data_IF_804903021536
#
_entry.id   IF_804903021536
#
_cell.length_a   1.000
_cell.length_b   1.000
_cell.length_c   1.000
_cell.angle_alpha   90.00
_cell.angle_beta   90.00
_cell.angle_gamma   90.00
#
_symmetry.space_group_name_H-M   'P 1'
#
loop_
_entity.id
_entity.type
_entity.pdbx_description
1 polymer ?
#
# COMPACT_ATOMS: atom_id res chain seq x y z
N UNK A 1 -16.10 -30.07 13.86
CA UNK A 1 -15.31 -29.12 14.99
C UNK A 1 -14.10 -28.87 15.53
N UNK A 2 -13.89 -29.54 16.67
CA UNK A 2 -12.68 -29.52 17.47
C UNK A 2 -11.43 -29.96 16.79
N UNK A 3 -11.60 -31.11 15.90
CA UNK A 3 -10.26 -31.51 15.42
C UNK A 3 -9.61 -30.57 14.31
N UNK A 4 -10.30 -29.52 13.78
CA UNK A 4 -10.12 -28.25 13.24
C UNK A 4 -9.49 -26.77 13.85
N UNK A 5 -10.22 -26.71 14.96
CA UNK A 5 -9.72 -25.26 15.78
C UNK A 5 -7.92 -26.07 16.23
N UNK A 6 -8.15 -27.19 16.68
CA UNK A 6 -6.55 -27.85 17.27
C UNK A 6 -5.91 -27.63 16.10
N UNK A 7 -6.08 -27.66 15.15
CA UNK A 7 -4.93 -27.70 13.71
C UNK A 7 -4.60 -26.44 13.29
N UNK A 8 -5.91 -25.59 13.67
CA UNK A 8 -5.22 -23.97 13.03
C UNK A 8 -4.71 -23.37 14.11
N UNK A 9 -4.60 -23.47 15.34
CA UNK A 9 -4.30 -22.92 16.66
C UNK A 9 -2.77 -22.75 16.71
N UNK A 10 -2.52 -23.71 16.73
CA UNK A 10 -0.74 -23.66 16.60
C UNK A 10 0.13 -22.79 15.26
N UNK A 11 -0.81 -22.53 14.00
CA UNK A 11 -0.40 -21.64 12.56
C UNK A 11 -0.76 -20.35 13.19
N UNK A 12 -1.92 -20.13 13.89
CA UNK A 12 -2.61 -18.63 14.25
C UNK A 12 -2.68 -18.11 15.35
N UNK A 13 -1.71 -18.52 16.41
CA UNK A 13 -1.42 -17.97 17.97
C UNK A 13 -2.15 -16.49 18.02
N UNK A 14 -2.62 -16.22 18.99
CA UNK A 14 -3.63 -15.04 19.56
C UNK A 14 -4.85 -14.89 18.43
N UNK A 15 -5.31 -16.40 17.90
CA UNK A 15 -6.73 -16.16 17.52
C UNK A 15 -7.49 -17.45 17.60
N UNK A 16 -7.32 -17.84 18.77
CA UNK A 16 -8.02 -19.26 19.73
C UNK A 16 -9.28 -18.39 19.60
N UNK A 17 -9.81 -17.38 20.02
CA UNK A 17 -11.40 -16.94 20.07
C UNK A 17 -12.13 -17.11 18.95
N UNK A 18 -11.51 -16.48 17.78
CA UNK A 18 -11.91 -16.41 16.32
C UNK A 18 -11.91 -17.49 15.55
N UNK A 19 -11.10 -18.76 15.72
CA UNK A 19 -11.10 -19.72 15.09
C UNK A 19 -12.19 -20.61 16.18
N UNK A 20 -12.63 -20.64 17.49
CA UNK A 20 -13.04 -20.96 18.19
C UNK A 20 -14.92 -20.96 17.25
N UNK A 21 -15.12 -19.35 17.66
CA UNK A 21 -16.16 -18.87 16.91
C UNK A 21 -16.70 -19.20 15.21
N UNK A 22 -15.52 -19.07 14.23
CA UNK A 22 -15.93 -19.80 13.29
C UNK A 22 -16.08 -21.41 13.19
N UNK A 23 -15.05 -22.13 13.73
CA UNK A 23 -15.99 -23.70 14.35
C UNK A 23 -17.24 -23.55 14.64
N UNK A 24 -17.68 -22.61 15.43
CA UNK A 24 -19.26 -22.68 15.94
C UNK A 24 -20.17 -22.63 14.35
N UNK A 25 -19.81 -21.87 13.51
CA UNK A 25 -20.55 -21.47 12.57
C UNK A 25 -20.83 -21.93 11.49
N UNK A 26 -19.12 -22.70 11.24
CA UNK A 26 -18.83 -23.75 9.49
C UNK A 26 -18.03 -25.14 9.74
N UNK A 27 -17.77 -25.14 11.54
CA UNK A 27 -16.81 -26.31 11.66
C UNK A 27 -17.66 -27.85 11.75
N UNK A 28 -18.79 -27.68 11.19
CA UNK A 28 -19.49 -28.98 10.97
C UNK A 28 -20.48 -29.23 9.65
N UNK A 29 -20.36 -30.16 9.33
CA UNK A 29 -20.68 -30.20 7.77
C UNK A 29 -21.75 -30.91 8.10
N UNK A 30 -22.40 -31.31 8.68
CA UNK A 30 -23.55 -31.92 9.29
C UNK A 30 -24.96 -31.11 9.77
N UNK A 31 -24.14 -30.11 10.15
CA UNK A 31 -25.04 -28.87 10.83
C UNK A 31 -25.48 -27.42 9.74
N UNK A 32 -26.59 -27.04 9.75
CA UNK A 32 -26.34 -26.10 8.43
C UNK A 32 -26.02 -24.52 8.96
N UNK A 33 -25.13 -24.26 7.78
CA UNK A 33 -24.55 -23.52 7.88
C UNK A 33 -25.85 -21.91 7.71
N UNK A 34 -24.41 -20.91 8.25
CA UNK A 34 -25.73 -19.72 8.09
C UNK A 34 -25.02 -19.30 6.74
N UNK A 35 -26.40 -18.55 5.71
CA UNK A 35 -26.45 -18.14 4.59
C UNK A 35 -24.93 -17.52 4.65
N UNK A 36 -24.69 -16.70 5.12
CA UNK A 36 -23.16 -15.36 4.83
C UNK A 36 -22.61 -15.42 6.11
N UNK A 37 -20.99 -14.94 6.24
CA UNK A 37 -20.52 -14.36 7.49
C UNK A 37 -19.62 -13.38 6.52
N UNK A 38 -19.44 -12.21 7.31
CA UNK A 38 -18.52 -11.19 6.95
C UNK A 38 -17.40 -10.89 8.24
N UNK A 39 -16.17 -11.39 7.84
CA UNK A 39 -15.02 -11.24 8.71
C UNK A 39 -14.33 -10.07 7.99
N UNK A 40 -14.31 -8.88 8.79
CA UNK A 40 -13.33 -7.84 8.57
C UNK A 40 -12.90 -7.40 9.69
N UNK A 41 -11.35 -6.76 9.35
CA UNK A 41 -10.52 -6.29 9.96
C UNK A 41 -9.34 -5.73 9.20
N UNK A 42 -8.23 -4.56 9.57
CA UNK A 42 -7.11 -4.06 8.89
C UNK A 42 -6.65 -5.38 8.41
N UNK A 43 -5.84 -4.54 7.08
CA UNK A 43 -4.33 -5.48 6.84
C UNK A 43 -3.84 -5.78 7.63
N UNK A 44 -2.96 -7.14 7.58
CA UNK A 44 -1.86 -7.96 8.60
C UNK A 44 -2.87 -8.69 9.26
N UNK A 45 -3.94 -8.74 9.68
CA UNK A 45 -4.79 -9.10 10.96
C UNK A 45 -4.68 -10.79 10.77
N UNK A 46 -4.24 -11.52 9.46
CA UNK A 46 -4.37 -12.92 9.15
C UNK A 46 -5.38 -13.55 8.76
N UNK A 47 -6.63 -12.20 8.20
CA UNK A 47 -8.21 -13.17 7.87
C UNK A 47 -7.54 -14.02 6.47
N UNK A 48 -7.12 -13.48 5.51
CA UNK A 48 -7.15 -14.34 4.86
C UNK A 48 -6.77 -15.90 4.51
N UNK A 49 -5.15 -15.73 5.23
CA UNK A 49 -4.65 -17.02 5.40
C UNK A 49 -5.70 -17.90 6.29
N UNK A 50 -6.23 -17.57 7.36
CA UNK A 50 -6.81 -18.01 8.75
C UNK A 50 -7.70 -18.73 7.42
N UNK A 51 -8.56 -18.13 6.61
CA UNK A 51 -10.03 -18.36 6.06
C UNK A 51 -9.60 -19.23 4.81
N UNK A 52 -8.47 -19.53 4.48
CA UNK A 52 -7.49 -20.53 3.64
C UNK A 52 -7.59 -21.70 4.15
N UNK A 53 -6.64 -22.06 5.10
CA UNK A 53 -6.01 -22.61 5.91
C UNK A 53 -7.19 -23.60 6.71
N UNK A 54 -8.10 -22.53 7.10
CA UNK A 54 -9.76 -23.40 7.19
C UNK A 54 -10.53 -23.86 6.29
N UNK A 55 -10.89 -23.62 5.11
CA UNK A 55 -11.47 -24.10 4.18
C UNK A 55 -10.66 -25.45 3.45
N UNK A 56 -9.04 -25.33 3.89
CA UNK A 56 -8.38 -26.22 3.20
C UNK A 56 -8.50 -27.64 4.39
N UNK A 57 -8.29 -27.51 5.68
CA UNK A 57 -9.02 -28.40 6.38
C UNK A 57 -10.38 -28.89 6.78
N UNK A 58 -11.16 -27.96 6.85
CA UNK A 58 -12.56 -28.22 6.42
C UNK A 58 -12.46 -29.47 5.29
N UNK A 59 -12.03 -29.42 3.77
CA UNK A 59 -12.00 -29.84 2.62
C UNK A 59 -10.88 -31.22 2.95
N UNK A 60 -10.47 -31.35 3.85
CA UNK A 60 -9.60 -32.73 4.23
C UNK A 60 -10.55 -33.94 5.05
N UNK A 61 -11.27 -33.11 5.81
CA UNK A 61 -11.74 -33.95 6.83
C UNK A 61 -13.31 -33.80 6.71
N UNK A 62 -13.62 -33.12 6.25
CA UNK A 62 -15.09 -33.37 5.98
C UNK A 62 -15.87 -33.18 4.26
N UNK A 63 -16.75 -34.11 4.14
CA UNK A 63 -17.67 -33.77 2.71
C UNK A 63 -18.08 -32.45 2.27
N UNK A 64 -16.78 -31.17 2.51
CA UNK A 64 -17.23 -30.33 1.65
C UNK A 64 -16.34 -29.48 0.63
N UNK A 65 -17.27 -28.78 -0.11
CA UNK A 65 -16.24 -28.12 -1.58
C UNK A 65 -16.02 -26.82 -1.45
N UNK A 66 -14.82 -26.61 -1.25
CA UNK A 66 -14.54 -24.94 -0.94
C UNK A 66 -13.99 -24.09 -2.28
N UNK A 67 -14.48 -23.06 -2.28
CA UNK A 67 -13.49 -22.37 -3.70
C UNK A 67 -13.71 -20.95 -2.85
N UNK A 68 -12.23 -20.37 -3.20
CA UNK A 68 -11.32 -19.67 -2.56
C UNK A 68 -11.45 -18.78 -3.92
N UNK A 69 -11.38 -16.87 -3.50
CA UNK A 69 -11.67 -15.92 -5.14
C UNK A 69 -11.14 -14.90 -4.74
N UNK A 70 -10.88 -13.98 -5.42
CA UNK A 70 -10.05 -12.67 -5.10
C UNK A 70 -11.17 -11.52 -5.87
N UNK A 71 -11.66 -10.87 -5.32
CA UNK A 71 -12.88 -10.16 -6.24
C UNK A 71 -12.21 -9.18 -6.99
N UNK A 72 -10.80 -9.09 -6.92
CA UNK A 72 -10.05 -7.96 -7.21
C UNK A 72 -9.92 -8.77 -9.01
N UNK A 73 -9.40 -9.82 -9.11
CA UNK A 73 -9.06 -10.76 -10.18
C UNK A 73 -10.49 -10.57 -11.22
N UNK A 74 -12.03 -10.68 -10.06
CA UNK A 74 -12.84 -10.84 -11.11
C UNK A 74 -13.42 -9.20 -11.99
N UNK A 75 -13.36 -8.84 -12.77
CA UNK A 75 -13.58 -7.25 -13.48
C UNK A 75 -14.82 -7.62 -14.06
N UNK A 76 -15.52 -8.89 -14.10
CA UNK A 76 -16.61 -9.41 -14.74
C UNK A 76 -17.02 -9.96 -13.52
N UNK A 77 -18.91 -10.22 -13.91
CA UNK A 77 -19.32 -11.15 -13.03
C UNK A 77 -19.30 -12.50 -13.43
N UNK A 78 -19.22 -12.72 -15.14
CA UNK A 78 -18.95 -13.84 -15.74
C UNK A 78 -17.51 -15.02 -15.26
N UNK A 79 -16.13 -14.16 -14.96
CA UNK A 79 -15.29 -14.67 -14.65
C UNK A 79 -15.59 -15.29 -12.99
N UNK A 80 -15.95 -14.03 -12.18
CA UNK A 80 -16.27 -15.21 -10.73
C UNK A 80 -17.04 -15.91 -10.93
N UNK A 81 -18.27 -16.15 -11.66
CA UNK A 81 -19.14 -17.34 -11.62
C UNK A 81 -18.40 -18.42 -12.18
N UNK A 82 -17.50 -18.35 -13.01
CA UNK A 82 -16.80 -19.67 -13.86
C UNK A 82 -15.71 -19.91 -12.37
N UNK A 83 -15.07 -19.33 -12.00
CA UNK A 83 -13.86 -19.83 -11.07
C UNK A 83 -15.02 -20.37 -9.93
N UNK A 84 -15.78 -19.97 -9.83
CA UNK A 84 -16.90 -20.67 -8.41
C UNK A 84 -17.01 -21.69 -9.16
N UNK A 85 -17.72 -21.97 -9.88
CA UNK A 85 -18.19 -23.18 -10.39
C UNK A 85 -17.06 -24.06 -10.66
N UNK A 86 -16.10 -23.73 -11.06
CA UNK A 86 -14.90 -24.55 -11.43
C UNK A 86 -14.39 -25.12 -10.11
N UNK A 87 -14.45 -24.63 -9.23
CA UNK A 87 -14.25 -24.63 -7.97
C UNK A 87 -14.96 -25.58 -6.94
N UNK A 88 -15.90 -25.54 -7.66
CA UNK A 88 -17.40 -26.21 -7.16
C UNK A 88 -17.63 -27.53 -7.33
N UNK A 89 -17.61 -27.64 -8.73
CA UNK A 89 -17.91 -28.78 -9.79
C UNK A 89 -16.42 -29.08 -10.46
N UNK A 90 -15.39 -29.95 -9.66
CA UNK A 90 -14.30 -30.12 -10.01
C UNK A 90 -14.38 -31.15 -11.57
N UNK A 91 -15.39 -31.60 -11.91
CA UNK A 91 -15.77 -32.88 -12.51
C UNK A 91 -16.00 -31.99 -13.99
N UNK A 92 -16.36 -31.10 -14.03
CA UNK A 92 -16.52 -30.68 -15.45
C UNK A 92 -15.75 -29.93 -16.87
N UNK A 93 -14.40 -29.88 -15.86
CA UNK A 93 -13.33 -29.28 -16.97
C UNK A 93 -13.91 -28.33 -18.10
N UNK A 94 -12.94 -28.29 -18.63
CA UNK A 94 -13.12 -27.23 -19.95
C UNK A 94 -14.91 -27.42 -20.82
N UNK A 95 -15.84 -27.87 -20.26
CA UNK A 95 -16.87 -28.06 -20.76
C UNK A 95 -17.71 -26.81 -20.01
N UNK A 96 -17.19 -26.65 -18.91
CA UNK A 96 -17.88 -25.22 -18.26
C UNK A 96 -17.93 -24.10 -18.61
N UNK A 97 -19.28 -24.39 -19.03
CA UNK A 97 -19.63 -22.67 -19.33
C UNK A 97 -20.95 -21.99 -18.46
N UNK A 98 -20.38 -20.96 -18.15
CA UNK A 98 -21.44 -20.00 -17.14
C UNK A 98 -22.02 -18.55 -17.62
N UNK A 99 -23.25 -18.37 -18.28
CA UNK A 99 -23.02 -17.23 -18.40
C UNK A 99 -23.62 -16.40 -18.26
N UNK A 100 -25.12 -16.58 -16.94
CA UNK A 100 -25.50 -16.01 -16.10
C UNK A 100 -25.63 -16.41 -14.78
N UNK A 101 -26.01 -15.25 -13.55
CA UNK A 101 -25.78 -15.52 -12.25
C UNK A 101 -27.38 -16.88 -12.29
N UNK A 102 -28.37 -16.80 -12.76
CA UNK A 102 -29.39 -17.69 -13.17
C UNK A 102 -28.57 -19.08 -13.41
N UNK A 103 -28.29 -19.53 -14.99
CA UNK A 103 -27.28 -20.43 -14.95
C UNK A 103 -26.69 -20.99 -13.63
N UNK A 104 -25.72 -20.21 -13.44
CA UNK A 104 -24.92 -20.56 -11.74
C UNK A 104 -25.74 -20.92 -11.19
N UNK A 105 -27.15 -20.66 -10.43
CA UNK A 105 -27.61 -21.27 -9.54
C UNK A 105 -28.06 -22.48 -9.95
N UNK A 106 -28.68 -21.89 -11.27
CA UNK A 106 -29.32 -23.47 -11.18
C UNK A 106 -28.29 -24.77 -11.46
N UNK A 107 -26.64 -24.50 -11.99
CA UNK A 107 -26.06 -25.62 -12.24
C UNK A 107 -25.34 -25.88 -10.65
N UNK A 108 -25.55 -24.96 -9.82
CA UNK A 108 -24.82 -25.60 -8.70
C UNK A 108 -26.77 -26.21 -7.61
N UNK A 109 -27.91 -25.79 -7.84
CA UNK A 109 -28.92 -26.99 -7.71
C UNK A 109 -28.65 -28.52 -8.34
N UNK A 110 -28.29 -28.48 -9.41
CA UNK A 110 -27.90 -29.67 -9.93
C UNK A 110 -26.83 -30.78 -9.13
N UNK A 111 -26.64 -29.95 -8.41
CA UNK A 111 -24.97 -30.87 -7.28
C UNK A 111 -26.08 -31.16 -5.94
N UNK A 112 -26.94 -30.79 -5.98
CA UNK A 112 -27.85 -31.21 -4.60
C UNK A 112 -27.66 -33.11 -5.00
N UNK A 113 -26.91 -33.07 -3.78
CA UNK A 113 -26.74 -34.73 -3.21
C UNK A 113 -27.90 -35.33 -2.06
N UNK A 114 -28.22 -36.33 -2.23
CA UNK A 114 -29.38 -36.79 -0.84
C UNK A 114 -28.59 -36.90 0.20
N UNK A 115 -29.55 -36.32 1.33
CA UNK A 115 -29.31 -35.64 3.00
C UNK A 115 -28.44 -37.35 3.35
N UNK A 116 -27.99 -37.75 2.35
CA UNK A 116 -27.03 -39.01 3.74
C UNK A 116 -25.66 -38.67 3.36
N UNK A 117 -25.07 -37.74 2.67
CA UNK A 117 -23.65 -37.46 2.18
C UNK A 117 -23.09 -36.24 3.26
N UNK A 118 -24.10 -35.54 3.69
CA UNK A 118 -24.12 -34.37 4.58
C UNK A 118 -23.01 -33.76 3.65
N UNK A 119 -23.33 -33.28 2.70
CA UNK A 119 -21.96 -32.30 1.94
C UNK A 119 -22.59 -30.72 1.94
N UNK A 120 -21.38 -29.90 2.43
CA UNK A 120 -21.22 -28.63 2.73
C UNK A 120 -20.77 -28.18 1.29
N UNK A 121 -20.93 -26.65 0.85
CA UNK A 121 -20.19 -25.76 -0.18
C UNK A 121 -20.12 -24.44 1.04
N UNK A 122 -18.47 -24.56 1.07
CA UNK A 122 -18.26 -22.96 1.16
C UNK A 122 -17.32 -22.07 -0.01
N UNK A 123 -17.74 -20.51 0.24
CA UNK A 123 -17.31 -19.94 -0.97
C UNK A 123 -16.77 -18.65 -0.26
N UNK A 124 -15.35 -18.47 0.10
CA UNK A 124 -14.56 -17.41 0.47
C UNK A 124 -14.10 -16.29 -0.39
N UNK A 125 -14.67 -15.06 -0.45
CA UNK A 125 -14.45 -14.07 -1.13
C UNK A 125 -13.30 -12.95 -0.37
N UNK A 126 -12.24 -12.81 -1.19
CA UNK A 126 -11.17 -11.74 -0.63
C UNK A 126 -11.75 -10.57 -1.15
N UNK A 127 -10.96 -9.46 -0.34
CA UNK A 127 -11.28 -8.19 -0.95
C UNK A 127 -12.43 -7.86 -1.19
N UNK A 128 -13.72 -8.44 -0.42
CA UNK A 128 -15.23 -8.33 -0.79
C UNK A 128 -15.47 -7.19 -0.97
N UNK A 129 -14.86 -5.56 -1.06
CA UNK A 129 -15.26 -4.22 -0.88
C UNK A 129 -15.50 -3.52 -2.67
N UNK A 130 -14.96 -4.96 -3.50
CA UNK A 130 -14.82 -4.83 -4.86
C UNK A 130 -16.31 -5.25 -5.47
N UNK A 131 -17.11 -5.77 -4.65
CA UNK A 131 -18.65 -6.53 -5.18
C UNK A 131 -19.57 -5.62 -5.48
N UNK A 132 -19.51 -4.08 -4.13
CA UNK A 132 -19.88 -3.70 -4.80
C UNK A 132 -19.99 -2.08 -5.67
N UNK A 133 -18.95 -2.40 -6.41
CA UNK A 133 -18.29 -2.07 -7.69
C UNK A 133 -18.94 -2.63 -9.17
N UNK A 134 -18.85 -3.70 -8.69
CA UNK A 134 -19.80 -4.70 -9.93
C UNK A 134 -21.02 -4.51 -10.08
N UNK A 135 -21.21 -5.45 -10.92
CA UNK A 135 -22.80 -5.42 -11.01
C UNK A 135 -23.82 -5.64 -9.63
N UNK A 136 -24.75 -4.93 -9.51
CA UNK A 136 -25.24 -4.46 -8.40
C UNK A 136 -26.51 -5.46 -7.44
N UNK A 137 -26.45 -6.43 -8.61
CA UNK A 137 -26.79 -7.79 -7.68
C UNK A 137 -26.09 -9.07 -7.59
N UNK A 138 -25.01 -8.83 -8.03
CA UNK A 138 -24.11 -10.03 -7.24
C UNK A 138 -24.20 -10.15 -5.99
N UNK A 139 -24.08 -9.05 -4.95
CA UNK A 139 -23.76 -9.26 -3.49
C UNK A 139 -25.11 -9.42 -3.04
N UNK A 140 -26.46 -8.97 -3.35
CA UNK A 140 -27.46 -9.21 -2.57
C UNK A 140 -27.81 -11.00 -3.27
N UNK A 141 -27.75 -11.61 -4.32
CA UNK A 141 -27.79 -12.80 -4.68
C UNK A 141 -26.24 -13.97 -4.25
N UNK A 142 -25.31 -13.67 -3.47
CA UNK A 142 -24.30 -14.30 -3.03
C UNK A 142 -24.73 -14.49 -1.57
N UNK A 143 -25.49 -13.10 -0.87
CA UNK A 143 -25.70 -13.26 0.58
C UNK A 143 -27.37 -14.17 0.76
N UNK A 144 -27.87 -14.20 -0.53
CA UNK A 144 -29.17 -15.10 -0.30
C UNK A 144 -28.65 -16.31 -1.13
N UNK A 145 -27.60 -16.80 -1.47
CA UNK A 145 -27.14 -17.94 -2.42
C UNK A 145 -27.43 -19.08 -2.01
N UNK A 146 -27.57 -19.50 -0.19
CA UNK A 146 -27.97 -20.26 0.27
C UNK A 146 -29.61 -20.50 -0.25
N UNK A 147 -30.31 -19.74 0.47
CA UNK A 147 -32.16 -19.70 0.12
C UNK A 147 -31.73 -20.45 -1.32
N UNK A 148 -31.41 -19.71 -2.55
CA UNK A 148 -32.09 -19.95 -4.06
C UNK A 148 -31.38 -21.16 -4.76
N UNK A 149 -30.36 -21.82 -3.78
CA UNK A 149 -30.08 -22.97 -4.34
C UNK A 149 -30.42 -24.39 -3.79
N UNK A 150 -31.41 -23.74 -2.44
CA UNK A 150 -31.80 -24.61 -1.71
C UNK A 150 -30.34 -25.80 -1.05
N UNK A 151 -29.24 -25.53 -0.71
CA UNK A 151 -28.19 -26.37 -0.54
C UNK A 151 -27.63 -25.77 0.89
N UNK A 152 -26.54 -26.91 1.42
CA UNK A 152 -26.23 -25.86 2.69
C UNK A 152 -24.79 -25.59 2.00
N UNK A 153 -25.15 -24.52 2.00
CA UNK A 153 -23.66 -23.61 1.81
C UNK A 153 -23.78 -21.98 2.75
N UNK A 154 -22.51 -22.01 2.71
CA UNK A 154 -22.06 -20.66 3.40
C UNK A 154 -20.87 -19.54 2.35
N UNK A 155 -21.36 -18.57 2.16
CA UNK A 155 -20.81 -17.02 1.41
C UNK A 155 -20.17 -16.47 2.78
N UNK A 156 -18.36 -16.88 2.70
CA UNK A 156 -17.69 -15.85 3.68
C UNK A 156 -17.09 -14.73 2.87
N UNK A 157 -17.18 -13.17 3.24
CA UNK A 157 -16.97 -11.96 2.75
C UNK A 157 -15.76 -11.39 3.94
N UNK A 158 -14.49 -11.42 2.88
CA UNK A 158 -13.05 -10.72 3.70
C UNK A 158 -13.07 -9.00 3.36
N UNK A 159 -12.97 -8.52 4.01
CA UNK A 159 -12.74 -6.93 3.91
C UNK A 159 -12.38 -6.43 4.80
N UNK A 160 -11.45 -5.14 4.74
CA UNK A 160 -11.18 -4.23 5.52
C UNK A 160 -11.95 -2.64 6.38
N UNK A 161 -13.24 -3.30 5.54
CA UNK A 161 -14.28 -2.12 5.67
C UNK A 161 -15.43 -2.81 6.56
N UNK A 162 -16.27 -1.95 7.34
CA UNK A 162 -17.35 -2.12 8.29
C UNK A 162 -18.47 -2.57 7.27
N UNK A 163 -19.34 -3.56 7.80
CA UNK A 163 -20.26 -3.70 6.56
C UNK A 163 -21.61 -2.96 5.68
N UNK A 164 -21.80 -1.57 6.90
CA UNK A 164 -21.98 -1.02 6.97
C UNK A 164 -21.97 -0.01 5.45
N UNK A 165 -20.93 0.13 5.38
CA UNK A 165 -20.65 0.35 3.18
C UNK A 165 -20.59 -0.20 2.27
N UNK A 166 -21.72 -1.68 2.29
CA UNK A 166 -21.78 -2.29 1.91
C UNK A 166 -23.45 -2.66 1.64
N UNK A 167 -24.33 -1.77 2.05
CA UNK A 167 -25.88 -1.56 1.84
C UNK A 167 -25.96 -0.76 1.02
N UNK A 168 -26.90 -1.76 -0.37
CA UNK A 168 -27.71 -1.17 -1.29
C UNK A 168 -28.79 -0.10 -1.13
N UNK A 169 -29.65 0.31 -2.19
CA UNK A 169 -30.34 1.09 -2.45
C UNK A 169 -31.72 0.09 -1.91
N UNK A 170 -31.42 -0.91 -2.15
CA UNK A 170 -32.41 -2.12 -2.30
C UNK A 170 -33.01 -2.75 -0.83
N UNK A 171 -31.58 -2.77 -0.14
CA UNK A 171 -31.72 -3.78 0.53
C UNK A 171 -30.68 -4.54 0.77
N UNK A 172 -30.48 -5.00 2.01
CA UNK A 172 -29.32 -6.54 1.77
C UNK A 172 -30.03 -7.43 3.22
N UNK A 173 -29.89 -9.04 2.70
CA UNK A 173 -29.96 -9.93 3.75
C UNK A 173 -28.97 -9.32 5.04
N UNK A 174 -29.23 -9.76 6.05
CA UNK A 174 -28.78 -10.08 7.45
C UNK A 174 -27.46 -10.95 7.30
N UNK A 175 -26.35 -10.45 8.02
CA UNK A 175 -25.15 -11.51 8.01
C UNK A 175 -24.24 -11.16 9.06
N UNK A 176 -23.60 -12.43 9.57
CA UNK A 176 -23.11 -12.31 11.12
C UNK A 176 -21.70 -12.07 10.52
N UNK A 177 -21.73 -11.05 11.42
CA UNK A 177 -20.29 -9.95 11.04
C UNK A 177 -19.41 -10.23 12.37
N UNK A 178 -18.03 -10.82 11.84
CA UNK A 178 -17.30 -11.28 12.66
C UNK A 178 -16.04 -10.28 12.44
N UNK A 179 -15.26 -9.46 14.04
CA UNK A 179 -14.03 -9.07 13.50
C UNK A 179 -13.11 -8.92 14.02
N UNK A 180 -12.05 -8.85 13.12
CA UNK A 180 -10.79 -9.32 13.52
C UNK A 180 -10.08 -8.17 13.60
N UNK A 181 -9.93 -7.92 15.18
CA UNK A 181 -9.08 -7.20 15.79
C UNK A 181 -7.14 -6.76 15.54
N UNK A 182 -6.82 -5.78 15.54
CA UNK A 182 -5.01 -5.73 15.19
C UNK A 182 -5.00 -6.53 16.32
N UNK A 183 -3.58 -7.27 16.77
CA UNK A 183 -3.26 -7.76 17.23
C UNK A 183 -2.32 -6.66 18.69
N UNK A 184 -2.33 -6.69 19.79
CA UNK A 184 -1.96 -6.21 20.88
C UNK A 184 -0.26 -6.72 21.04
N UNK A 185 0.56 -5.24 21.66
CA UNK A 185 2.27 -5.59 21.56
C UNK A 185 2.44 -6.47 22.13
N UNK A 186 2.01 -7.34 23.20
CA UNK A 186 2.56 -8.73 23.72
C UNK A 186 1.55 -9.76 22.91
N UNK A 187 0.94 -9.68 22.15
CA UNK A 187 0.26 -10.84 20.65
C UNK A 187 1.55 -10.58 19.79
N UNK A 188 1.75 -9.52 19.09
CA UNK A 188 2.81 -9.04 18.20
C UNK A 188 3.97 -9.74 18.53
N UNK A 189 4.66 -9.57 19.54
CA UNK A 189 5.80 -10.13 19.96
C UNK A 189 5.75 -12.00 20.26
N UNK A 190 4.60 -11.91 20.56
CA UNK A 190 4.54 -13.71 20.91
C UNK A 190 4.11 -14.18 18.99
N UNK A 191 3.72 -13.46 18.24
CA UNK A 191 3.77 -14.13 17.08
C UNK A 191 5.01 -13.71 16.01
N UNK A 192 6.15 -12.73 16.29
CA UNK A 192 7.01 -12.37 16.07
C UNK A 192 8.61 -13.41 16.86
N UNK A 193 8.06 -13.79 17.71
CA UNK A 193 8.52 -14.81 18.47
C UNK A 193 8.66 -15.95 18.17
N UNK A 194 7.28 -16.51 17.78
CA UNK A 194 6.92 -18.06 17.05
C UNK A 194 8.09 -18.46 16.58
N UNK A 195 8.93 -17.82 14.82
CA UNK A 195 9.58 -18.34 14.38
C UNK A 195 11.22 -18.28 14.69
N UNK A 196 11.23 -18.14 16.05
CA UNK A 196 12.92 -18.39 16.45
C UNK A 196 13.68 -19.87 16.56
N UNK A 197 12.80 -20.44 16.19
CA UNK A 197 13.36 -21.56 15.81
C UNK A 197 14.47 -21.89 14.20
N UNK A 198 13.31 -21.01 13.45
CA UNK A 198 13.37 -20.87 11.88
C UNK A 198 14.60 -19.91 11.75
N UNK A 199 14.36 -19.04 12.34
CA UNK A 199 15.63 -17.61 12.53
C UNK A 199 16.81 -18.20 12.84
N UNK A 200 17.21 -18.85 14.16
CA UNK A 200 18.17 -19.77 14.52
C UNK A 200 18.56 -20.59 13.77
N UNK A 201 18.41 -21.54 12.69
CA UNK A 201 18.54 -22.57 11.97
C UNK A 201 19.15 -21.71 10.80
N UNK A 202 18.47 -21.00 10.30
CA UNK A 202 19.11 -19.68 9.11
C UNK A 202 20.23 -19.32 9.83
N UNK A 203 20.27 -18.53 10.83
CA UNK A 203 21.57 -18.24 11.19
C UNK A 203 22.95 -19.26 11.68
N UNK A 204 22.50 -20.07 12.19
CA UNK A 204 23.24 -21.51 12.23
C UNK A 204 24.15 -21.64 10.94
N UNK A 205 23.25 -21.76 9.69
CA UNK A 205 23.27 -22.06 8.47
C UNK A 205 24.46 -21.14 7.36
N UNK A 206 23.88 -20.22 7.66
CA UNK A 206 24.54 -18.75 7.35
C UNK A 206 25.91 -18.48 7.75
N UNK A 207 26.48 -19.47 8.89
CA UNK A 207 27.53 -19.05 9.81
C UNK A 207 28.34 -20.44 9.81
N UNK A 208 27.67 -21.17 9.09
CA UNK A 208 28.60 -22.48 8.94
C UNK A 208 29.82 -22.66 8.65
N UNK A 209 30.55 -21.41 7.77
CA UNK A 209 31.75 -21.55 6.85
C UNK A 209 32.93 -20.73 8.14
N UNK A 210 32.47 -20.18 9.06
CA UNK A 210 32.93 -19.43 10.03
C UNK A 210 32.82 -19.98 11.40
N UNK A 211 33.46 -20.74 12.11
CA UNK A 211 33.23 -21.73 13.44
C UNK A 211 33.79 -20.84 14.42
N UNK A 212 34.41 -20.00 14.56
CA UNK A 212 34.13 -18.87 15.71
C UNK A 212 32.80 -17.86 16.25
N UNK A 213 32.43 -17.51 14.59
CA UNK A 213 31.59 -16.83 14.70
C UNK A 213 29.91 -17.55 15.03
N UNK A 214 30.14 -19.15 14.93
CA UNK A 214 29.11 -19.94 15.10
C UNK A 214 28.83 -20.42 16.38
N UNK A 215 30.05 -20.75 17.01
CA UNK A 215 30.05 -20.97 18.40
C UNK A 215 29.97 -19.76 19.14
N UNK A 216 30.07 -18.68 19.01
CA UNK A 216 29.44 -17.60 19.67
C UNK A 216 27.96 -17.34 19.75
N UNK A 217 27.51 -17.60 17.94
CA UNK A 217 26.20 -17.22 17.98
C UNK A 217 25.17 -18.12 18.47
N UNK A 218 25.96 -20.11 18.97
CA UNK A 218 25.03 -20.74 19.54
C UNK A 218 24.67 -20.34 20.81
N UNK A 219 26.19 -19.93 21.87
CA UNK A 219 25.78 -19.42 22.85
C UNK A 219 25.15 -17.74 23.39
N UNK A 220 24.82 -17.29 22.40
CA UNK A 220 24.38 -15.77 22.72
C UNK A 220 22.97 -15.69 22.25
N UNK A 221 22.29 -16.74 21.35
CA UNK A 221 21.12 -16.49 20.51
C UNK A 221 20.55 -17.24 21.17
N UNK A 222 19.86 -17.09 22.57
CA UNK A 222 18.88 -17.85 23.56
C UNK A 222 17.02 -17.28 23.21
N UNK A 223 16.20 -17.62 23.49
CA UNK A 223 15.16 -16.56 23.22
C UNK A 223 14.61 -15.61 23.88
N UNK A 224 15.51 -15.35 25.19
CA UNK A 224 15.31 -14.02 25.63
C UNK A 224 16.06 -13.05 24.89
N UNK A 225 17.42 -13.27 24.23
CA UNK A 225 17.97 -12.49 23.88
C UNK A 225 16.74 -12.15 22.60
N UNK A 226 16.16 -12.88 21.81
CA UNK A 226 15.21 -12.61 20.90
C UNK A 226 14.41 -11.78 21.20
N UNK A 227 13.90 -12.51 22.67
CA UNK A 227 12.67 -11.07 22.97
C UNK A 227 13.08 -9.73 23.64
N UNK A 228 14.17 -9.55 23.62
CA UNK A 228 14.63 -8.48 24.45
C UNK A 228 14.88 -7.64 23.15
N UNK A 229 15.38 -8.73 22.34
CA UNK A 229 15.29 -7.61 20.84
C UNK A 229 14.29 -7.16 20.24
N UNK A 230 13.52 -8.15 20.58
CA UNK A 230 11.69 -7.96 19.63
C UNK A 230 11.15 -6.89 20.34
N UNK A 231 11.00 -7.13 21.62
CA UNK A 231 10.74 -5.67 22.38
C UNK A 231 11.11 -3.94 22.33
N UNK A 232 12.80 -4.04 22.46
CA UNK A 232 13.52 -2.76 21.60
C UNK A 232 12.56 -2.24 20.02
N UNK A 233 12.76 -3.49 19.32
CA UNK A 233 12.27 -3.19 18.11
C UNK A 233 10.79 -2.39 18.12
N UNK A 234 9.91 -3.29 18.84
CA UNK A 234 8.68 -3.11 19.09
C UNK A 234 8.30 -1.41 20.38
N UNK A 235 9.44 -1.17 20.23
CA UNK A 235 9.03 0.17 20.97
C UNK A 235 9.15 1.08 20.45
N UNK A 236 10.08 0.86 19.13
CA UNK A 236 10.49 1.88 17.97
C UNK A 236 8.92 1.86 16.83
N UNK A 237 9.04 0.64 16.24
CA UNK A 237 7.80 0.52 15.88
C UNK A 237 6.63 0.36 15.61
N UNK A 238 6.29 0.02 16.38
CA UNK A 238 4.48 -0.36 17.17
C UNK A 238 3.91 1.16 17.35
N UNK A 239 4.53 2.67 17.26
CA UNK A 239 3.73 3.63 17.05
C UNK A 239 3.34 3.94 15.81
N UNK A 240 4.50 3.39 14.68
CA UNK A 240 3.90 3.81 13.28
C UNK A 240 3.12 2.92 12.49
N UNK A 241 3.46 1.69 12.46
CA UNK A 241 2.76 0.06 11.91
C UNK A 241 2.61 -1.04 13.32
N UNK A 242 1.85 -1.71 12.37
CA UNK A 242 1.18 -2.26 13.53
C UNK A 242 0.69 -3.57 12.26
N UNK A 243 1.21 -4.20 11.44
CA UNK A 243 1.08 -4.48 10.05
C UNK A 243 2.26 -6.21 10.33
N UNK A 244 1.78 -6.88 11.03
CA UNK A 244 2.68 -8.29 11.43
C UNK A 244 3.83 -8.66 10.19
N UNK A 245 3.33 -8.75 8.79
CA UNK A 245 4.34 -9.15 7.84
C UNK A 245 5.28 -7.97 7.86
N UNK A 246 4.56 -7.10 7.57
CA UNK A 246 5.87 -5.73 7.20
C UNK A 246 7.08 -6.00 9.07
N UNK A 247 6.76 -5.90 9.75
CA UNK A 247 7.37 -5.79 10.91
C UNK A 247 8.45 -6.95 11.28
N UNK A 248 7.91 -8.26 10.36
CA UNK A 248 8.49 -9.50 10.72
C UNK A 248 9.94 -9.33 9.58
N UNK A 249 9.64 -8.80 8.60
CA UNK A 249 10.26 -8.61 7.41
C UNK A 249 11.48 -7.50 7.54
N UNK A 250 11.25 -6.60 8.08
CA UNK A 250 12.16 -5.11 9.17
C UNK A 250 12.83 -6.06 10.34
N UNK A 251 12.09 -6.65 10.99
CA UNK A 251 12.70 -7.32 11.90
C UNK A 251 13.70 -7.93 11.51
N UNK A 252 13.62 -9.05 10.63
CA UNK A 252 14.91 -10.18 10.40
C UNK A 252 16.20 -8.97 9.56
N UNK A 253 15.67 -8.22 9.06
CA UNK A 253 16.52 -7.22 8.71
C UNK A 253 17.30 -6.83 9.49
N UNK A 254 16.75 -5.64 10.86
CA UNK A 254 17.33 -5.06 11.70
C UNK A 254 18.00 -6.19 12.59
N UNK A 255 17.60 -7.59 12.69
CA UNK A 255 18.62 -8.42 13.22
C UNK A 255 19.81 -8.70 13.24
N UNK A 256 20.18 -8.85 11.62
CA UNK A 256 21.24 -8.74 11.30
C UNK A 256 22.20 -7.92 11.62
N UNK A 257 22.21 -6.32 11.98
CA UNK A 257 22.53 -5.52 12.19
C UNK A 257 23.13 -5.29 13.76
N UNK A 258 21.51 -6.09 14.44
CA UNK A 258 21.51 -6.39 16.01
C UNK A 258 22.51 -7.10 16.45
N UNK A 259 23.28 -8.21 15.77
CA UNK A 259 23.47 -9.03 16.07
C UNK A 259 25.25 -9.19 16.01
N UNK A 260 25.67 -8.03 14.36
CA UNK A 260 27.12 -7.67 14.33
C UNK A 260 28.16 -7.27 15.82
N UNK A 261 27.55 -6.78 16.43
CA UNK A 261 28.57 -6.35 17.81
C UNK A 261 28.71 -7.34 18.57
N UNK A 262 27.73 -8.33 18.98
CA UNK A 262 27.82 -9.29 19.51
C UNK A 262 28.82 -10.86 18.65
N UNK A 263 28.42 -11.02 17.41
CA UNK A 263 29.40 -12.09 16.91
C UNK A 263 30.68 -11.48 16.53
N UNK A 264 31.15 -9.97 16.71
CA UNK A 264 32.58 -9.67 17.29
C UNK A 264 32.84 -9.35 18.44
N UNK A 265 32.27 -9.71 19.29
CA UNK A 265 32.72 -9.99 20.41
C UNK A 265 33.33 -8.63 21.21
N UNK A 266 32.67 -7.25 20.84
CA UNK A 266 32.63 -6.11 21.37
C UNK A 266 31.53 -6.11 22.40
N UNK A 267 30.55 -6.47 22.35
CA UNK A 267 29.43 -6.91 22.79
C UNK A 267 29.05 -7.92 23.79
N UNK A 268 28.59 -7.81 25.02
CA UNK A 268 28.06 -9.22 25.96
C UNK A 268 26.54 -9.35 24.89
N UNK A 269 26.10 -10.31 25.00
CA UNK A 269 24.87 -11.04 24.42
C UNK A 269 23.54 -10.58 25.83
N UNK A 270 24.08 -9.90 26.80
CA UNK A 270 23.38 -9.68 28.03
C UNK A 270 23.14 -8.18 27.95
N UNK A 271 24.04 -7.70 27.68
CA UNK A 271 24.37 -5.55 27.76
C UNK A 271 22.99 -5.39 26.84
N UNK A 272 21.89 -4.57 26.79
CA UNK A 272 20.81 -4.17 26.30
C UNK A 272 21.08 -2.40 25.86
N UNK A 273 21.78 -1.99 27.19
CA UNK A 273 21.81 -1.18 26.76
C UNK A 273 23.15 -0.40 25.76
N UNK A 274 24.01 -1.38 25.74
CA UNK A 274 25.05 -0.78 25.05
C UNK A 274 24.43 -1.36 23.12
N UNK A 275 23.89 -2.39 22.88
CA UNK A 275 23.38 -2.81 22.00
C UNK A 275 22.13 -1.87 21.25
N UNK A 276 21.09 -1.45 22.57
CA UNK A 276 19.94 -0.80 22.14
C UNK A 276 21.30 0.87 20.97
N UNK A 277 22.15 1.18 21.74
CA UNK A 277 22.81 2.54 21.24
C UNK A 277 23.33 1.90 20.13
N UNK A 278 23.87 1.27 19.17
CA UNK A 278 24.54 0.53 18.15
C UNK A 278 23.00 0.06 17.16
N UNK A 279 21.95 -0.38 17.35
CA UNK A 279 20.69 -0.23 16.69
C UNK A 279 20.06 0.54 16.68
N UNK A 280 19.71 1.51 17.38
CA UNK A 280 18.90 2.72 17.50
C UNK A 280 18.49 3.72 16.66
N UNK A 281 19.66 4.04 15.75
CA UNK A 281 19.86 4.72 14.72
C UNK A 281 19.71 3.86 13.38
N UNK A 282 19.97 2.79 13.23
CA UNK A 282 19.44 1.88 11.80
C UNK A 282 18.43 1.51 12.03
N UNK A 283 17.58 0.99 13.12
CA UNK A 283 15.90 1.28 13.32
C UNK A 283 15.28 2.32 13.04
N UNK A 284 15.25 3.89 13.13
CA UNK A 284 14.99 4.86 12.91
C UNK A 284 14.39 4.96 11.41
N UNK A 285 16.14 4.54 10.54
CA UNK A 285 16.26 4.83 9.76
C UNK A 285 15.39 3.62 8.46
N UNK A 286 15.60 2.68 9.34
CA UNK A 286 14.59 1.69 8.25
C UNK A 286 13.13 1.81 8.70
N UNK A 287 12.39 2.64 9.97
CA UNK A 287 11.09 3.19 9.91
C UNK A 287 10.70 3.79 8.87
N UNK A 288 12.07 4.89 8.54
CA UNK A 288 11.15 5.62 7.32
C UNK A 288 11.14 5.28 5.92
N UNK A 289 11.62 3.77 5.61
CA UNK A 289 11.51 2.92 4.64
C UNK A 289 10.84 1.83 4.99
N UNK A 290 9.85 2.01 5.85
CA UNK A 290 9.37 0.69 6.63
C UNK A 290 8.54 -0.27 5.07
N UNK A 291 8.14 0.69 4.42
CA UNK A 291 6.87 0.58 3.34
C UNK A 291 7.28 -0.09 2.05
N UNK A 292 8.62 0.33 1.55
CA UNK A 292 9.27 1.01 0.18
C UNK A 292 10.10 -0.70 0.54
N UNK A 293 9.64 -1.49 -0.51
CA UNK A 293 10.47 -2.93 -1.03
C UNK A 293 11.70 -2.38 -1.58
N UNK A 294 12.76 -2.35 -1.10
CA UNK A 294 13.94 -1.25 -1.72
C UNK A 294 14.74 -2.56 -1.26
N UNK A 295 15.72 -3.49 -2.30
CA UNK A 295 16.47 -4.73 -2.10
C UNK A 295 17.65 -3.81 -2.39
N UNK A 296 18.03 -3.13 -1.60
CA UNK A 296 19.63 -2.75 -1.93
C UNK A 296 20.83 -4.20 -2.43
N UNK A 297 21.23 -3.94 -3.76
CA UNK A 297 22.36 -4.67 -3.70
C UNK A 297 23.44 -4.60 -2.81
N UNK A 298 23.94 -6.03 -2.10
CA UNK A 298 25.06 -5.96 -1.06
C UNK A 298 26.23 -4.86 -1.49
N UNK A 299 26.56 -4.52 -2.49
CA UNK A 299 27.53 -3.49 -2.52
C UNK A 299 27.31 -2.12 -1.98
N UNK A 300 26.49 -2.03 -1.70
CA UNK A 300 25.98 -0.55 -0.99
C UNK A 300 25.58 0.25 0.04
N UNK A 301 26.32 -0.20 0.73
CA UNK A 301 26.84 0.20 2.22
C UNK A 301 27.30 1.34 2.74
N UNK A 302 26.56 2.32 1.90
CA UNK A 302 26.74 3.93 2.34
C UNK A 302 25.72 3.90 3.28
N UNK A 303 26.08 5.19 4.17
CA UNK A 303 25.94 5.57 5.83
C UNK A 303 24.70 6.11 6.06
N UNK A 304 24.00 5.55 7.09
CA UNK A 304 22.84 5.36 7.04
C UNK A 304 21.93 6.81 7.78
N UNK A 305 22.89 8.22 7.37
CA UNK A 305 22.52 9.37 8.47
C UNK A 305 21.10 10.48 7.51
N UNK A 306 21.33 10.26 6.37
CA UNK A 306 20.29 11.34 5.58
C UNK A 306 20.25 10.74 4.67
N UNK A 307 18.65 9.99 4.49
CA UNK A 307 18.10 9.20 3.65
C UNK A 307 17.02 10.36 3.02
N UNK A 308 16.37 11.10 3.54
CA UNK A 308 15.46 11.94 2.59
C UNK A 308 15.63 13.10 1.97
N UNK A 309 16.80 13.86 2.58
CA UNK A 309 17.58 15.16 1.71
C UNK A 309 18.20 14.24 0.51
N UNK A 310 18.76 12.86 0.95
CA UNK A 310 19.13 12.35 -0.16
C UNK A 310 18.65 11.93 -1.45
N UNK A 311 17.97 11.11 -1.35
CA UNK A 311 16.95 10.53 -2.46
C UNK A 311 16.17 11.46 -3.33
N UNK A 312 15.74 12.65 -3.08
CA UNK A 312 15.07 13.65 -3.97
C UNK A 312 16.32 14.01 -4.44
N UNK A 313 17.61 14.34 -4.05
CA UNK A 313 18.99 15.09 -4.48
C UNK A 313 19.32 13.93 -5.38
N UNK A 314 19.71 12.65 -4.96
CA UNK A 314 20.18 11.30 -5.99
C UNK A 314 19.24 11.36 -7.30
N UNK A 315 17.51 11.60 -7.26
CA UNK A 315 16.43 11.18 -7.71
C UNK A 315 16.79 12.74 -8.92
N UNK A 316 16.92 13.89 -8.39
CA UNK A 316 17.12 15.08 -9.67
C UNK A 316 18.61 14.44 -10.03
N UNK A 317 19.85 13.78 -9.58
CA UNK A 317 20.71 14.00 -10.48
C UNK A 317 20.51 13.22 -11.44
N UNK A 318 20.15 12.11 -11.01
CA UNK A 318 19.69 11.08 -11.96
C UNK A 318 18.58 11.12 -13.08
N UNK A 319 18.19 11.95 -13.43
CA UNK A 319 16.91 12.39 -13.79
C UNK A 319 18.21 13.75 -15.21
N UNK A 320 18.69 13.36 -15.97
CA UNK A 320 19.23 14.03 -16.93
C UNK A 320 18.06 14.44 -17.63
N UNK A 321 17.58 16.09 -17.79
CA UNK A 321 16.89 16.18 -18.21
C UNK A 321 17.77 17.52 -19.17
N UNK A 322 16.83 17.74 -20.80
CA UNK A 322 18.00 18.74 -21.50
C UNK A 322 17.68 19.88 -21.34
N UNK A 323 18.47 20.89 -21.80
CA UNK A 323 18.61 21.94 -21.23
C UNK A 323 17.38 23.13 -21.62
N UNK A 324 16.99 23.17 -22.47
CA UNK A 324 15.35 23.79 -22.94
C UNK A 324 14.35 23.14 -21.65
N UNK A 325 14.45 21.83 -21.45
CA UNK A 325 12.95 21.06 -20.69
C UNK A 325 13.71 21.47 -19.46
N UNK A 326 14.96 21.93 -19.10
CA UNK A 326 14.92 22.48 -17.53
C UNK A 326 14.33 23.29 -17.34
N UNK A 327 14.47 24.46 -18.04
CA UNK A 327 14.07 25.98 -18.09
C UNK A 327 12.60 25.96 -18.45
N UNK A 328 11.71 24.91 -19.24
CA UNK A 328 10.48 25.03 -19.07
C UNK A 328 9.50 24.54 -17.93
N UNK A 329 10.59 23.46 -17.26
CA UNK A 329 10.16 23.14 -15.99
C UNK A 329 10.07 23.99 -14.75
N UNK A 330 11.04 24.79 -14.90
CA UNK A 330 11.35 26.31 -13.90
C UNK A 330 10.47 26.81 -14.20
N UNK A 331 10.25 27.28 -15.25
CA UNK A 331 9.12 28.13 -15.56
C UNK A 331 7.87 27.87 -15.38
N UNK A 332 7.34 26.66 -15.68
CA UNK A 332 6.01 25.48 -15.31
C UNK A 332 5.62 25.71 -13.51
N UNK A 333 6.63 25.65 -12.75
CA UNK A 333 6.60 26.01 -11.60
C UNK A 333 6.43 27.09 -10.82
N UNK A 334 7.25 28.09 -11.76
CA UNK A 334 7.10 29.68 -11.08
C UNK A 334 5.29 30.03 -11.74
N UNK A 335 4.81 29.60 -12.78
CA UNK A 335 3.69 29.65 -13.27
C UNK A 335 2.74 28.95 -12.02
N UNK A 336 3.06 28.06 -11.41
CA UNK A 336 1.82 27.12 -10.66
C UNK A 336 2.08 28.13 -9.13
N UNK A 337 3.13 28.43 -8.84
CA UNK A 337 3.27 29.22 -7.46
C UNK A 337 3.06 30.57 -7.48
N UNK A 338 3.59 31.21 -8.18
CA UNK A 338 3.15 32.47 -8.80
C UNK A 338 1.81 32.76 -8.76
N UNK A 339 1.21 33.81 -8.34
CA UNK A 339 -0.16 34.39 -9.07
C UNK A 339 -0.05 35.14 -10.07
N UNK A 340 -1.12 34.40 -11.50
CA UNK A 340 -0.92 35.32 -12.88
C UNK A 340 -0.73 37.19 -12.74
N UNK A 341 -1.44 37.76 -11.27
CA UNK A 341 -1.64 38.94 -11.66
C UNK A 341 0.23 39.50 -10.67
N UNK A 342 0.92 38.54 -10.01
CA UNK A 342 2.40 39.11 -10.15
C UNK A 342 3.40 39.03 -11.46
N UNK A 343 3.33 38.17 -12.05
CA UNK A 343 3.73 38.16 -13.80
C UNK A 343 4.79 39.22 -13.94
N UNK A 344 3.55 40.33 -13.93
CA UNK A 344 3.98 41.84 -14.43
C UNK A 344 5.16 42.05 -13.87
N UNK A 345 5.31 42.26 -12.38
CA UNK A 345 6.36 42.15 -12.02
C UNK A 345 7.74 41.92 -11.64
N UNK A 346 7.46 40.70 -11.87
CA UNK A 346 8.44 39.32 -11.77
C UNK A 346 8.98 39.55 -13.17
N UNK A 347 8.52 40.02 -14.49
CA UNK A 347 9.29 39.25 -15.58
C UNK A 347 9.11 40.13 -16.34
N UNK A 348 8.87 41.37 -16.38
CA UNK A 348 8.73 41.99 -17.32
C UNK A 348 10.37 43.46 -17.26
N UNK A 349 11.04 44.15 -18.47
CA UNK A 349 11.99 45.07 -17.84
C UNK A 349 10.81 46.56 -17.37
N UNK A 350 11.13 47.43 -16.11
CA UNK A 350 10.12 48.19 -16.58
C UNK A 350 8.70 48.35 -15.86
N UNK A 351 8.45 47.64 -15.20
CA UNK A 351 6.86 47.53 -14.59
C UNK A 351 6.45 48.73 -14.29
N UNK A 352 6.61 50.33 -14.31
CA UNK A 352 6.24 51.21 -13.39
C UNK A 352 6.07 50.98 -12.00
N UNK A 353 6.28 52.23 -11.45
CA UNK A 353 5.99 52.46 -9.29
C UNK A 353 4.49 51.84 -8.92
N UNK A 354 4.34 51.01 -8.94
CA UNK A 354 2.80 50.82 -8.24
C UNK A 354 2.68 51.66 -6.92
N UNK A 355 1.85 52.50 -7.25
CA UNK A 355 1.36 53.63 -6.15
C UNK A 355 0.54 52.82 -5.19
N UNK A 356 1.10 52.22 -3.79
CA UNK A 356 0.15 52.18 -2.61
C UNK A 356 -0.41 53.06 -1.81
N UNK A 357 -1.40 52.20 -1.29
CA UNK A 357 -1.84 52.52 -0.07
C UNK A 357 -1.54 52.16 1.08
N UNK A 358 -1.18 52.45 1.87
CA UNK A 358 0.29 51.32 2.61
C UNK A 358 -0.15 50.40 3.52
N UNK A 359 -1.24 50.66 3.97
CA UNK A 359 -1.89 49.87 5.78
C UNK A 359 -2.42 48.70 5.13
N UNK A 360 -3.41 48.31 4.42
CA UNK A 360 -3.97 47.28 4.24
C UNK A 360 -3.45 46.00 3.50
N UNK A 361 -2.97 46.33 2.84
CA UNK A 361 -2.50 45.95 1.81
C UNK A 361 -1.49 44.27 2.24
N UNK A 362 -0.64 44.85 3.25
CA UNK A 362 0.45 44.07 3.76
C UNK A 362 0.36 43.24 4.76
N UNK A 363 -1.38 43.47 5.62
CA UNK A 363 -1.99 42.19 6.58
C UNK A 363 -2.32 41.31 5.61
N UNK A 364 -2.95 41.58 4.27
CA UNK A 364 -3.72 39.91 3.91
C UNK A 364 -2.66 39.45 2.92
N UNK A 365 -1.64 39.83 2.27
CA UNK A 365 -0.64 39.91 1.45
C UNK A 365 0.11 38.54 2.07
N UNK A 366 0.39 38.70 3.53
CA UNK A 366 1.09 37.56 4.38
C UNK A 366 0.36 36.51 4.59
N UNK A 367 -1.15 36.64 5.04
CA UNK A 367 -1.97 35.50 5.47
C UNK A 367 -1.75 34.53 4.07
N UNK A 368 -1.99 35.28 2.75
CA UNK A 368 -2.22 34.56 1.56
C UNK A 368 -1.70 33.57 0.65
N UNK A 369 -0.68 34.45 1.14
CA UNK A 369 0.96 33.71 0.67
C UNK A 369 1.19 32.77 1.08
N UNK A 370 1.28 32.59 2.82
CA UNK A 370 1.71 31.51 3.15
C UNK A 370 0.18 30.10 3.12
N UNK A 371 -0.89 30.34 2.67
CA UNK A 371 -1.72 29.58 2.79
C UNK A 371 -1.62 29.24 0.95
N UNK A 372 -1.50 30.07 0.15
CA UNK A 372 -1.39 29.21 -1.31
C UNK A 372 -0.14 28.50 -1.35
N UNK A 373 1.05 28.60 -0.73
CA UNK A 373 2.08 27.34 -0.61
C UNK A 373 1.61 25.59 -0.62
N UNK A 374 0.30 25.61 0.25
CA UNK A 374 -0.21 24.58 0.81
C UNK A 374 -1.48 24.45 0.41
N UNK A 375 -1.82 25.35 -0.30
CA UNK A 375 -2.85 24.81 -1.16
C UNK A 375 -3.18 24.01 -2.63
N UNK A 376 -1.67 23.99 -2.82
CA UNK A 376 -1.11 23.21 -3.99
C UNK A 376 -1.37 24.40 -5.25
N UNK A 377 -0.38 23.64 -6.63
CA UNK A 377 0.05 23.95 -7.32
C UNK A 377 -1.14 24.79 -8.24
N UNK A 378 -1.28 26.09 -8.55
CA UNK A 378 -2.64 26.81 -9.53
C UNK A 378 -2.20 26.27 -11.27
N UNK A 379 -3.27 26.34 -11.99
CA UNK A 379 -3.45 25.97 -13.39
C UNK A 379 -2.99 26.91 -14.10
N UNK A 380 -2.20 26.85 -14.99
CA UNK A 380 -1.54 27.87 -15.68
C UNK A 380 -1.66 28.06 -17.63
N UNK A 381 -1.90 28.82 -18.30
CA UNK A 381 -1.74 28.39 -19.90
C UNK A 381 -0.27 27.75 -20.61
N UNK A 382 -0.38 27.68 -21.51
CA UNK A 382 0.70 27.26 -22.61
C UNK A 382 1.44 28.41 -22.60
N UNK A 383 0.22 29.20 -23.12
CA UNK A 383 1.09 30.84 -23.41
C UNK A 383 1.55 31.47 -22.26
N UNK A 384 1.06 31.56 -20.81
CA UNK A 384 1.81 32.10 -19.95
C UNK A 384 3.36 31.07 -19.67
N UNK A 385 3.06 29.93 -19.35
CA UNK A 385 3.93 29.11 -19.88
C UNK A 385 5.26 29.71 -20.54
N UNK A 386 4.87 29.71 -21.60
CA UNK A 386 5.90 29.97 -23.31
C UNK A 386 6.42 31.62 -22.43
N UNK A 387 5.65 32.57 -22.48
CA UNK A 387 5.82 33.90 -21.65
C UNK A 387 6.70 34.14 -21.17
N UNK A 388 6.44 33.28 -19.98
CA UNK A 388 7.83 32.76 -18.79
C UNK A 388 9.00 32.67 -18.60
N UNK A 389 8.65 31.42 -19.82
CA UNK A 389 10.03 30.71 -20.11
C UNK A 389 10.65 31.79 -21.43
N UNK A 390 10.62 32.34 -22.16
CA UNK A 390 10.62 33.34 -22.78
C UNK A 390 11.38 34.91 -21.88
N UNK A 391 11.15 35.03 -20.80
CA UNK A 391 11.29 35.89 -19.95
C UNK A 391 12.48 35.61 -18.58
N UNK A 392 12.31 34.87 -18.69
CA UNK A 392 13.73 33.67 -17.59
C UNK A 392 14.66 33.25 -18.59
N UNK A 393 14.38 32.88 -20.06
CA UNK A 393 15.81 32.40 -20.75
C UNK A 393 16.41 33.70 -21.40
N UNK A 394 17.39 34.06 -20.83
CA UNK A 394 18.47 35.23 -21.33
C UNK A 394 18.71 35.36 -22.66
N UNK A 395 18.64 33.99 -23.52
CA UNK A 395 18.65 33.43 -25.44
C UNK A 395 17.67 34.17 -25.65
N UNK A 396 17.45 34.43 -26.67
CA UNK A 396 16.18 34.41 -28.20
C UNK A 396 16.24 33.25 -28.76
N UNK A 397 15.83 32.27 -28.12
CA UNK A 397 15.58 31.24 -29.05
C UNK A 397 13.97 31.26 -29.82
N UNK A 398 14.19 31.00 -31.21
CA UNK A 398 12.80 31.00 -31.40
C UNK A 398 12.05 29.83 -31.38
N UNK A 399 10.72 29.88 -31.93
CA UNK A 399 9.41 28.91 -31.13
C UNK A 399 9.67 27.56 -32.52
N UNK A 400 10.05 26.65 -32.10
CA UNK A 400 10.58 25.49 -32.66
C UNK A 400 9.40 24.32 -32.72
N UNK A 401 9.50 23.40 -33.61
CA UNK A 401 8.54 22.43 -33.13
C UNK A 401 9.17 21.26 -32.04
N UNK A 402 10.10 21.17 -32.15
CA UNK A 402 10.97 20.69 -30.92
C UNK A 402 10.99 21.45 -29.54
N UNK A 403 10.50 22.61 -29.00
CA UNK A 403 10.60 22.89 -27.73
C UNK A 403 8.89 22.85 -27.43
N UNK A 404 8.13 22.50 -28.86
CA UNK A 404 6.85 22.43 -27.90
C UNK A 404 6.38 21.08 -28.17
N UNK A 405 7.34 20.57 -28.78
CA UNK A 405 7.40 18.84 -28.53
C UNK A 405 7.85 18.13 -27.25
N UNK A 406 8.70 19.15 -26.71
CA UNK A 406 9.24 18.73 -25.02
C UNK A 406 7.98 19.27 -23.84
N UNK A 407 7.44 20.22 -24.51
CA UNK A 407 6.48 20.61 -23.24
C UNK A 407 5.30 19.17 -23.69
N UNK A 408 5.02 18.54 -24.47
CA UNK A 408 4.35 17.27 -24.54
C UNK A 408 5.25 16.19 -24.25
N UNK A 409 6.28 15.72 -24.06
CA UNK A 409 6.88 15.10 -23.66
C UNK A 409 6.91 15.41 -22.29
N UNK A 410 7.29 16.66 -20.99
CA UNK A 410 7.44 16.99 -20.24
C UNK A 410 5.85 16.19 -19.41
N UNK A 411 4.66 16.71 -20.29
CA UNK A 411 3.58 16.10 -19.76
C UNK A 411 3.21 14.73 -19.53
N UNK A 412 3.88 13.92 -20.78
CA UNK A 412 4.01 12.09 -21.10
C UNK A 412 5.21 11.61 -19.57
N UNK A 413 5.90 12.13 -19.49
CA UNK A 413 6.95 11.97 -18.49
C UNK A 413 5.85 12.45 -16.86
N UNK A 414 4.87 13.15 -16.56
CA UNK A 414 4.26 13.53 -15.75
C UNK A 414 4.50 14.52 -14.89
N UNK A 415 5.70 15.05 -15.03
CA UNK A 415 6.14 16.16 -14.76
C UNK A 415 5.53 17.89 -14.76
N UNK A 416 4.37 17.33 -15.75
CA UNK A 416 3.61 18.67 -15.93
C UNK A 416 2.45 17.61 -16.28
N UNK A 417 1.21 18.13 -15.86
CA UNK A 417 -0.40 17.19 -15.90
C UNK A 417 -1.36 18.19 -16.47
N UNK A 418 -2.00 17.83 -17.75
CA UNK A 418 -3.12 18.60 -17.33
C UNK A 418 -4.16 18.51 -16.55
N UNK A 419 -5.11 19.81 -16.31
CA UNK A 419 -6.35 20.17 -15.38
C UNK A 419 -7.36 19.90 -16.11
N UNK A 420 -7.64 20.36 -17.42
CA UNK A 420 -8.79 20.52 -18.25
C UNK A 420 -8.26 20.56 -19.61
N UNK A 421 -9.17 20.52 -20.51
CA UNK A 421 -9.11 21.06 -21.73
C UNK A 421 -7.91 20.06 -23.04
N UNK A 422 -8.02 18.86 -22.31
CA UNK A 422 -6.34 18.04 -23.06
C UNK A 422 -7.11 17.60 -24.48
N UNK A 423 -7.75 17.56 -24.51
CA UNK A 423 -8.54 17.69 -26.32
C UNK A 423 -8.41 18.79 -26.80
N UNK A 424 -8.34 19.95 -26.12
CA UNK A 424 -8.63 21.58 -27.09
C UNK A 424 -7.30 22.38 -26.60
N UNK A 425 -5.81 21.72 -26.80
CA UNK A 425 -4.91 22.12 -26.58
C UNK A 425 -4.41 23.30 -27.24
N UNK A 426 -5.08 23.22 -29.24
CA UNK A 426 -4.29 23.90 -29.99
C UNK A 426 -5.20 25.16 -29.86
N UNK A 427 -6.78 25.24 -29.23
CA UNK A 427 -7.87 26.04 -29.34
C UNK A 427 -7.30 27.15 -27.83
N UNK A 428 -5.85 26.77 -27.45
CA UNK A 428 -5.67 27.74 -26.09
C UNK A 428 -6.09 27.51 -25.08
N UNK A 429 -7.35 26.85 -25.02
CA UNK A 429 -8.31 26.68 -23.82
C UNK A 429 -7.23 25.34 -22.80
N UNK A 430 -6.50 24.54 -23.03
CA UNK A 430 -5.95 23.81 -22.41
C UNK A 430 -5.18 24.60 -20.68
N UNK A 431 -5.43 23.67 -19.87
CA UNK A 431 -4.78 24.22 -18.39
C UNK A 431 -3.89 23.20 -17.80
N UNK A 432 -2.53 23.64 -17.79
CA UNK A 432 -0.81 22.64 -17.60
C UNK A 432 -1.50 23.25 -15.92
N UNK A 433 -0.83 22.09 -15.27
CA UNK A 433 -0.33 22.11 -13.58
C UNK A 433 1.17 21.57 -13.60
N UNK A 434 2.26 22.05 -12.72
CA UNK A 434 3.60 21.17 -12.41
C UNK A 434 3.14 20.56 -11.35
N UNK A 435 3.96 18.98 -11.37
CA UNK A 435 3.76 17.99 -10.44
C UNK A 435 5.02 18.37 -9.46
N UNK A 436 6.19 18.87 -9.90
CA UNK A 436 7.61 19.17 -9.22
C UNK A 436 7.43 19.84 -8.11
N UNK A 437 8.05 19.18 -6.97
CA UNK A 437 8.07 20.26 -5.50
C UNK A 437 9.61 20.95 -6.08
N UNK A 438 8.84 21.98 -4.91
CA UNK A 438 10.65 22.87 -5.20
C UNK A 438 11.68 22.18 -4.72
N UNK A 439 12.50 21.42 -4.14
CA UNK A 439 13.93 20.85 -3.90
C UNK A 439 14.11 20.54 -5.16
N UNK A 440 13.65 19.96 -6.24
CA UNK A 440 13.90 19.00 -7.64
C UNK A 440 13.88 20.43 -8.28
N UNK A 441 13.07 21.55 -8.51
CA UNK A 441 13.58 22.98 -8.93
C UNK A 441 14.60 23.47 -8.87
N UNK A 442 14.89 23.82 -7.51
CA UNK A 442 16.37 24.16 -6.83
C UNK A 442 17.55 23.67 -7.62
N UNK A 443 17.49 22.47 -7.17
CA UNK A 443 18.69 21.58 -8.06
C UNK A 443 18.97 21.73 -9.27
N UNK A 444 17.52 21.66 -10.11
CA UNK A 444 17.59 22.16 -11.85
C UNK A 444 18.61 23.39 -11.83
N UNK A 445 18.08 24.65 -11.10
CA UNK A 445 18.15 25.52 -11.05
C UNK A 445 19.54 26.18 -10.83
N UNK A 446 19.95 25.02 -9.53
CA UNK A 446 21.70 24.83 -9.31
C UNK A 446 22.18 24.57 -10.80
N UNK A 447 22.18 23.29 -11.28
CA UNK A 447 22.96 22.96 -12.58
C UNK A 447 22.63 23.74 -13.67
N UNK A 448 21.41 24.38 -13.81
CA UNK A 448 21.27 25.30 -15.17
C UNK A 448 22.22 26.60 -14.60
N UNK A 449 22.87 27.13 -13.14
CA UNK A 449 23.28 28.32 -12.62
C UNK A 449 21.84 29.16 -12.80
N UNK A 450 20.89 28.85 -12.47
CA UNK A 450 19.66 29.95 -12.00
C UNK A 450 18.81 30.03 -11.15
N UNK A 451 19.09 31.47 -10.94
CA UNK A 451 18.71 31.18 -9.35
C UNK A 451 16.95 31.54 -9.08
N UNK A 452 16.52 30.54 -8.56
CA UNK A 452 14.87 30.08 -8.69
C UNK A 452 14.24 30.87 -7.80
N UNK A 453 15.08 31.24 -6.59
CA UNK A 453 14.78 31.39 -5.27
C UNK A 453 14.21 33.18 -5.35
N UNK A 454 14.43 34.26 -6.27
CA UNK A 454 14.81 35.59 -6.52
C UNK A 454 13.45 35.82 -7.36
N UNK A 455 12.59 34.36 -7.77
CA UNK A 455 11.55 34.39 -8.76
C UNK A 455 10.39 34.26 -7.85
N UNK A 456 10.34 33.36 -6.65
CA UNK A 456 9.45 32.84 -6.20
C UNK A 456 8.73 34.38 -4.88
N UNK A 457 7.00 34.76 -4.71
CA UNK A 457 7.52 35.40 -4.20
C UNK A 457 7.26 35.71 -2.35
N UNK A 458 7.40 33.98 -2.32
CA UNK A 458 6.89 34.08 -0.79
C UNK A 458 8.68 34.86 0.17
N UNK A 459 9.70 35.01 -1.14
CA UNK A 459 11.19 35.02 -0.65
C UNK A 459 11.78 36.54 -0.97
N UNK A 460 10.60 37.29 -1.25
CA UNK A 460 10.93 38.51 -1.61
C UNK A 460 10.25 39.84 -0.74
#
# INVERSE_FOLDING_TARGET
MEAICSSLEPLFPCREAAIETLGELIGDSSEAYPSAIYLFGHSGTGKTALTRAFLKECGKRQNVRTAHLNAIECYTTKIMLEILLDSLVPEQGDALKVDNMLDFVEQLRRQAAPRVEDQGFLIAVDNAERLRDMDANVLPVLLRLQELTNLNLCVILLSQLPFEKFYNKTGLSEVICLHLAQYNKAETQRILGSDFEQVRNQLLEQFAQDKKRLEICQEAVTEDFYNNYLNLFLSVFYKACRDVPELQLTARKCLSIYLEPVLDGTVDATDISRLWRHIAGPLRSALTQIYMRIEKPAEEAEDFTAIEDQSVRKLAQSLELPYYAKFLLIAAFLASHNAANQDKRLFVKHHGKQRKRMQTVNARAKTTEKMSTTLGPKSFSIDRLLAIFYAILEEKVGLTCNLLSQISTLVHLKLLSFVSGEQNIMEGSARLQCTIGLEFVLQIGKVVGFNVRQYLCDFM
#
